data_IF_249494308266
#
_entry.id   IF_249494308266
#
_cell.length_a   1.000
_cell.length_b   1.000
_cell.length_c   1.000
_cell.angle_alpha   90.00
_cell.angle_beta   90.00
_cell.angle_gamma   90.00
#
_symmetry.space_group_name_H-M   'P 1'
#
loop_
_entity.id
_entity.type
_entity.pdbx_description
1 polymer ?
#
# COMPACT_ATOMS: atom_id res chain seq x y z
N UNK A 1 -36.91 8.35 17.85
CA UNK A 1 -37.23 6.53 18.16
C UNK A 1 -38.20 6.62 17.03
N UNK A 2 -37.68 5.54 16.48
CA UNK A 2 -36.17 4.94 16.08
C UNK A 2 -35.19 4.63 15.16
N UNK A 3 -34.21 4.08 15.56
CA UNK A 3 -32.92 3.99 14.41
C UNK A 3 -33.31 3.60 13.77
N UNK A 4 -32.37 4.24 12.52
CA UNK A 4 -32.00 3.98 11.09
C UNK A 4 -30.81 2.19 11.33
N UNK A 5 -31.28 1.78 10.64
CA UNK A 5 -30.94 0.20 10.40
C UNK A 5 -29.16 0.12 10.37
N UNK A 6 -28.38 0.18 11.02
CA UNK A 6 -27.20 -0.21 11.27
C UNK A 6 -26.74 -1.69 10.93
N UNK A 7 -27.07 -2.43 10.00
CA UNK A 7 -26.41 -3.56 9.76
C UNK A 7 -26.19 -3.77 8.03
N UNK A 8 -26.16 -3.19 7.53
CA UNK A 8 -25.69 -3.79 5.95
C UNK A 8 -24.50 -4.16 6.33
N UNK A 9 -24.13 -5.22 6.73
CA UNK A 9 -22.93 -6.61 6.92
C UNK A 9 -22.44 -6.52 5.16
N UNK A 10 -21.96 -5.44 4.61
CA UNK A 10 -21.33 -5.83 3.64
C UNK A 10 -19.94 -7.02 3.87
N UNK A 11 -20.50 -8.02 3.39
CA UNK A 11 -20.13 -9.22 2.69
C UNK A 11 -18.20 -9.34 2.75
N UNK A 12 -17.86 -9.74 3.81
CA UNK A 12 -16.14 -10.23 3.93
C UNK A 12 -16.12 -11.29 3.15
N UNK A 13 -15.99 -11.78 2.06
CA UNK A 13 -16.17 -12.94 1.64
C UNK A 13 -15.30 -12.93 0.17
N UNK A 14 -14.63 -11.58 -0.03
CA UNK A 14 -13.35 -11.79 -0.78
C UNK A 14 -11.93 -11.85 0.07
N UNK A 15 -12.33 -13.09 0.40
CA UNK A 15 -11.33 -13.59 1.11
C UNK A 15 -10.37 -13.61 0.59
N UNK A 16 -9.05 -13.37 1.13
CA UNK A 16 -7.60 -14.21 1.37
C UNK A 16 -6.86 -14.57 0.11
N UNK A 17 -6.61 -13.56 -0.71
CA UNK A 17 -5.44 -13.79 -1.74
C UNK A 17 -4.34 -12.47 -0.82
N UNK A 18 -3.49 -12.96 0.34
CA UNK A 18 -2.43 -12.96 0.97
C UNK A 18 -1.28 -11.93 0.28
N UNK A 19 -1.32 -10.53 0.09
CA UNK A 19 -0.75 -9.47 -0.91
C UNK A 19 0.50 -10.29 -0.31
N UNK A 20 0.76 -10.96 0.53
CA UNK A 20 2.67 -11.06 0.73
C UNK A 20 3.05 -12.67 -0.34
N UNK A 21 3.27 -12.31 -1.71
CA UNK A 21 4.00 -13.53 -2.62
C UNK A 21 5.51 -13.57 -1.93
N UNK A 22 5.38 -14.47 -1.00
CA UNK A 22 6.91 -15.39 -1.15
C UNK A 22 7.91 -15.88 -1.93
N UNK A 23 7.73 -15.22 -2.63
CA UNK A 23 8.88 -15.37 -3.91
C UNK A 23 9.44 -14.14 -4.34
N UNK A 24 10.57 -14.30 -4.84
CA UNK A 24 11.71 -13.27 -5.65
C UNK A 24 10.91 -12.47 -6.94
N UNK A 25 10.57 -11.62 -7.42
CA UNK A 25 9.80 -11.18 -8.78
C UNK A 25 11.00 -11.99 -9.77
N UNK A 26 12.43 -12.21 -9.48
CA UNK A 26 13.38 -12.98 -10.56
C UNK A 26 12.83 -14.27 -10.30
N UNK A 27 12.60 -14.90 -9.84
CA UNK A 27 12.24 -16.30 -9.64
C UNK A 27 10.49 -16.67 -10.19
N UNK A 28 9.73 -15.48 -10.10
CA UNK A 28 8.44 -15.73 -10.88
C UNK A 28 8.39 -15.47 -12.11
N UNK A 29 9.73 -14.19 -13.16
CA UNK A 29 10.15 -13.84 -14.22
C UNK A 29 10.64 -15.16 -15.02
N UNK A 30 11.32 -16.05 -14.36
CA UNK A 30 12.20 -17.28 -15.15
C UNK A 30 11.38 -18.39 -14.43
N UNK A 31 10.35 -18.45 -13.75
CA UNK A 31 9.48 -19.36 -13.58
C UNK A 31 8.32 -19.65 -15.02
N UNK A 32 7.55 -18.50 -15.03
CA UNK A 32 6.81 -18.22 -16.05
C UNK A 32 7.49 -18.20 -17.66
N UNK A 33 8.55 -17.75 -17.47
CA UNK A 33 9.66 -18.18 -18.63
C UNK A 33 10.02 -19.35 -19.08
N UNK A 34 9.95 -20.35 -18.28
CA UNK A 34 10.10 -21.97 -18.69
C UNK A 34 8.72 -22.59 -18.93
N UNK A 35 7.60 -21.68 -18.36
CA UNK A 35 6.35 -22.75 -18.57
C UNK A 35 6.22 -23.27 -19.42
N UNK A 36 5.51 -24.18 -20.23
CA UNK A 36 5.35 -25.17 -20.95
C UNK A 36 4.46 -24.85 -22.29
N UNK A 37 3.80 -23.67 -21.91
CA UNK A 37 2.83 -23.14 -22.49
C UNK A 37 3.96 -21.42 -23.60
N UNK A 38 4.29 -21.60 -22.84
CA UNK A 38 5.47 -20.50 -23.89
C UNK A 38 6.40 -21.20 -24.83
N UNK A 39 6.55 -20.69 -25.74
CA UNK A 39 7.49 -21.11 -27.03
C UNK A 39 8.92 -20.86 -26.30
N UNK A 40 9.86 -21.31 -26.92
CA UNK A 40 11.14 -21.33 -26.59
C UNK A 40 12.11 -20.29 -27.22
N UNK A 41 11.34 -19.81 -28.18
CA UNK A 41 11.26 -18.98 -29.27
C UNK A 41 11.42 -17.17 -28.48
N UNK A 42 10.55 -17.24 -27.53
CA UNK A 42 10.06 -16.46 -27.12
C UNK A 42 9.90 -16.04 -25.57
N UNK A 43 10.43 -17.04 -24.50
CA UNK A 43 11.40 -16.64 -23.70
C UNK A 43 12.21 -15.41 -23.41
N UNK A 44 13.00 -14.85 -24.56
CA UNK A 44 13.77 -13.67 -24.35
C UNK A 44 12.45 -12.61 -24.52
N UNK A 45 12.04 -12.33 -24.82
CA UNK A 45 10.94 -11.38 -25.03
C UNK A 45 9.97 -11.17 -24.39
N UNK A 46 9.64 -12.59 -23.38
CA UNK A 46 8.99 -12.70 -22.46
C UNK A 46 9.60 -12.03 -21.08
N UNK A 47 11.43 -12.21 -21.17
CA UNK A 47 11.95 -12.12 -19.92
C UNK A 47 12.34 -10.31 -19.91
N UNK A 48 12.15 -9.80 -21.73
CA UNK A 48 12.72 -8.52 -21.93
C UNK A 48 11.22 -7.89 -21.44
N UNK A 49 9.94 -8.45 -21.54
CA UNK A 49 9.00 -7.45 -21.45
C UNK A 49 8.94 -7.74 -20.07
N UNK A 50 9.01 -8.32 -19.04
CA UNK A 50 8.54 -8.33 -17.85
C UNK A 50 10.36 -7.10 -17.14
N UNK A 51 10.80 -7.06 -17.90
CA UNK A 51 12.23 -6.20 -17.35
C UNK A 51 11.77 -5.19 -17.54
N UNK A 52 10.95 -4.32 -18.45
CA UNK A 52 10.06 -3.31 -18.81
C UNK A 52 8.95 -2.98 -17.73
N UNK A 53 8.14 -4.03 -17.97
CA UNK A 53 6.75 -3.51 -16.42
C UNK A 53 8.05 -3.97 -15.09
N UNK A 54 8.52 -4.09 -14.89
CA UNK A 54 9.30 -4.00 -13.32
C UNK A 54 9.77 -2.49 -13.09
N UNK A 55 10.78 -2.37 -14.34
CA UNK A 55 11.07 -1.03 -14.30
C UNK A 55 9.87 0.04 -14.47
N UNK A 56 9.19 -0.28 -15.20
CA UNK A 56 7.83 1.09 -14.84
C UNK A 56 7.41 0.94 -13.38
N UNK A 57 7.34 -0.53 -12.83
CA UNK A 57 6.27 -0.36 -11.84
C UNK A 57 7.55 0.39 -10.65
N UNK A 58 8.60 0.28 -10.56
CA UNK A 58 9.82 0.34 -9.65
C UNK A 58 9.79 2.23 -9.67
N UNK A 59 9.93 3.04 -10.82
CA UNK A 59 9.57 3.97 -11.19
C UNK A 59 8.28 4.70 -10.22
N UNK A 60 7.22 4.62 -10.90
CA UNK A 60 5.93 4.78 -10.01
C UNK A 60 5.69 4.58 -8.51
N UNK A 61 6.57 3.24 -8.19
CA UNK A 61 5.97 3.12 -6.80
C UNK A 61 7.12 3.80 -6.06
N UNK A 62 8.34 4.39 -6.42
CA UNK A 62 9.42 5.42 -6.09
C UNK A 62 8.63 6.32 -6.17
N UNK A 63 8.40 6.91 -6.98
CA UNK A 63 7.67 8.30 -7.01
C UNK A 63 6.42 8.58 -5.82
N UNK A 64 5.56 7.49 -6.22
CA UNK A 64 4.45 7.39 -4.70
C UNK A 64 4.87 7.86 -3.99
N UNK A 65 6.32 7.01 -3.78
CA UNK A 65 6.68 6.92 -1.90
C UNK A 65 8.03 8.34 -1.59
N UNK A 66 8.32 9.10 -2.71
CA UNK A 66 8.73 10.59 -2.38
C UNK A 66 7.82 11.22 -2.35
N UNK A 67 6.75 11.70 -3.05
CA UNK A 67 5.52 12.15 -2.94
C UNK A 67 4.88 12.02 -1.66
N UNK A 68 4.43 10.77 -0.81
CA UNK A 68 3.81 11.01 0.40
C UNK A 68 5.38 11.30 1.43
N UNK A 69 6.24 10.88 1.47
CA UNK A 69 7.26 11.41 2.71
C UNK A 69 7.58 12.82 2.39
N UNK A 70 7.37 13.23 1.11
CA UNK A 70 7.42 14.71 1.08
C UNK A 70 6.07 15.62 1.69
N UNK A 71 4.86 15.40 1.81
CA UNK A 71 3.81 15.84 2.15
C UNK A 71 3.57 15.58 3.11
N UNK A 72 4.27 14.24 4.06
CA UNK A 72 4.53 14.12 5.73
C UNK A 72 5.07 15.13 6.02
N UNK A 73 6.43 15.07 5.73
CA UNK A 73 7.50 16.11 6.12
C UNK A 73 7.32 17.14 6.84
N UNK A 74 6.27 18.20 6.59
CA UNK A 74 5.74 19.60 7.29
C UNK A 74 4.77 18.88 8.32
N UNK A 75 4.19 18.28 8.10
CA UNK A 75 3.43 17.23 9.51
C UNK A 75 4.20 16.76 10.51
N UNK A 76 5.13 16.42 10.59
CA UNK A 76 5.93 15.56 11.32
C UNK A 76 6.57 16.45 12.62
N UNK A 77 6.04 16.67 14.22
CA UNK A 77 6.85 17.29 15.15
C UNK A 77 8.13 16.80 15.32
N UNK A 78 8.66 15.88 15.06
CA UNK A 78 9.87 15.59 15.41
C UNK A 78 10.67 15.46 13.58
N UNK A 79 10.01 16.20 12.95
CA UNK A 79 11.72 15.76 11.66
C UNK A 79 12.92 16.48 11.87
N UNK A 80 13.82 15.36 11.44
CA UNK A 80 15.13 15.75 11.30
C UNK A 80 15.33 16.17 9.93
N UNK A 81 14.36 16.69 8.79
CA UNK A 81 14.70 17.56 8.20
C UNK A 81 14.50 19.20 7.77
N UNK A 82 14.91 19.67 7.15
CA UNK A 82 14.88 21.37 6.64
C UNK A 82 13.61 21.28 5.95
N UNK A 83 12.90 22.19 6.06
CA UNK A 83 11.76 22.53 5.09
C UNK A 83 12.21 24.12 4.31
N UNK A 84 12.40 24.15 2.83
CA UNK A 84 12.44 25.13 1.99
C UNK A 84 11.16 26.28 2.62
N UNK A 85 10.55 26.00 3.48
CA UNK A 85 9.12 26.95 3.49
C UNK A 85 8.20 26.22 4.82
N UNK A 86 8.45 27.64 5.39
CA UNK A 86 7.27 26.83 6.56
C UNK A 86 5.75 26.89 6.34
N UNK A 87 5.18 25.59 5.63
CA UNK A 87 3.72 25.98 5.82
C UNK A 87 2.76 26.74 6.46
N UNK A 88 1.50 27.15 5.77
CA UNK A 88 0.60 28.19 6.69
C UNK A 88 -0.20 26.83 7.47
N UNK A 89 -1.45 27.50 8.19
CA UNK A 89 -2.04 26.61 8.78
C UNK A 89 -3.19 25.83 8.21
N UNK A 90 -3.54 26.45 6.92
CA UNK A 90 -4.56 26.43 5.94
C UNK A 90 -3.68 25.09 5.04
N UNK A 91 -2.73 25.53 4.68
CA UNK A 91 -1.57 24.64 3.48
C UNK A 91 -1.73 22.94 4.43
N UNK A 92 -1.06 23.36 5.90
CA UNK A 92 -0.73 21.71 6.79
C UNK A 92 -2.26 21.23 6.83
N UNK A 93 -3.40 21.41 6.79
CA UNK A 93 -4.60 20.90 6.57
C UNK A 93 -4.90 20.44 5.17
N UNK A 94 -4.51 21.17 4.52
CA UNK A 94 -4.53 20.72 2.85
C UNK A 94 -3.83 19.34 2.70
N UNK A 95 -2.97 19.46 3.35
CA UNK A 95 -1.39 18.41 3.32
C UNK A 95 -2.17 17.01 3.68
N UNK A 96 -2.31 17.55 5.15
CA UNK A 96 -3.02 16.18 5.91
C UNK A 96 -4.32 15.83 5.58
N UNK A 97 -5.33 16.37 4.66
CA UNK A 97 -5.97 15.66 3.86
C UNK A 97 -5.93 14.71 2.69
N UNK A 98 -5.19 15.61 2.03
CA UNK A 98 -4.23 14.98 0.72
C UNK A 98 -3.33 13.54 1.17
N UNK A 99 -2.90 13.40 2.47
CA UNK A 99 -1.74 12.88 3.23
C UNK A 99 -3.14 11.59 3.56
N UNK A 100 -3.91 11.35 4.55
CA UNK A 100 -5.88 10.96 4.19
C UNK A 100 -6.08 10.24 3.47
N UNK A 101 -6.53 10.58 2.42
CA UNK A 101 -7.13 10.39 0.86
C UNK A 101 -6.37 9.08 0.13
N UNK A 102 -4.47 9.04 0.58
CA UNK A 102 -3.95 8.48 0.09
C UNK A 102 -3.24 6.79 0.70
N UNK A 103 -3.45 7.35 2.20
CA UNK A 103 -3.56 6.33 3.26
C UNK A 103 -3.58 5.20 3.47
N UNK A 104 -5.12 4.83 2.70
CA UNK A 104 -5.67 3.66 2.74
C UNK A 104 -5.56 2.27 2.14
N UNK A 105 -5.30 3.04 0.59
CA UNK A 105 -4.38 2.39 -0.49
C UNK A 105 -3.35 1.71 -0.43
N UNK A 106 -2.21 2.89 0.34
CA UNK A 106 -0.95 2.33 0.57
C UNK A 106 -0.78 1.20 1.74
N UNK A 107 -1.68 1.33 2.53
CA UNK A 107 -1.58 0.53 3.95
C UNK A 107 -2.27 -1.00 3.00
N UNK A 108 -3.54 -0.84 2.41
CA UNK A 108 -3.74 -2.04 1.93
C UNK A 108 -2.73 -2.67 0.78
N UNK A 109 -2.08 -2.10 0.31
CA UNK A 109 -0.94 -2.88 -0.85
C UNK A 109 0.60 -3.49 0.42
N UNK A 110 0.51 -2.76 1.18
CA UNK A 110 1.21 -3.13 2.69
C UNK A 110 0.83 -4.23 3.40
N UNK A 111 -0.42 -4.79 3.33
CA UNK A 111 -1.23 -5.73 3.87
C UNK A 111 -1.75 -5.83 5.61
N UNK A 112 -1.72 -4.17 5.49
CA UNK A 112 -1.97 -3.61 7.03
C UNK A 112 -3.99 -3.63 6.38
N UNK A 113 -4.59 -3.87 7.35
CA UNK A 113 -5.88 -3.83 7.52
C UNK A 113 -7.24 -2.85 8.14
N UNK A 114 -7.98 -2.41 8.56
CA UNK A 114 -8.28 -1.42 9.39
C UNK A 114 -8.74 -2.40 10.58
N UNK A 115 -8.72 -2.32 11.86
CA UNK A 115 -8.72 -3.04 12.38
C UNK A 115 -10.43 -2.02 13.36
N UNK A 116 -11.48 -2.73 13.69
CA UNK A 116 -12.65 -2.13 14.13
C UNK A 116 -12.12 -1.92 15.47
N UNK A 117 -12.92 -1.10 16.38
CA UNK A 117 -13.41 -0.92 17.31
C UNK A 117 -13.15 -2.13 18.49
N UNK A 118 -13.50 -3.49 18.40
CA UNK A 118 -13.87 -4.46 18.84
C UNK A 118 -12.21 -5.19 19.16
N UNK A 119 -11.90 -5.28 18.41
CA UNK A 119 -10.57 -6.14 17.86
C UNK A 119 -9.52 -4.84 18.59
N UNK A 120 -9.03 -3.90 18.36
CA UNK A 120 -8.74 -2.98 19.25
C UNK A 120 -8.63 -3.22 20.52
N UNK A 121 -9.97 -3.16 21.23
CA UNK A 121 -10.19 -3.52 22.66
C UNK A 121 -9.85 -4.81 23.09
N UNK A 122 -9.73 -5.87 22.62
CA UNK A 122 -9.25 -6.64 22.24
C UNK A 122 -7.84 -6.83 22.40
N UNK A 123 -7.04 -6.48 21.54
CA UNK A 123 -5.67 -6.21 21.86
C UNK A 123 -5.29 -5.70 22.95
N UNK A 124 -5.69 -4.31 23.50
CA UNK A 124 -5.56 -3.95 24.43
C UNK A 124 -5.17 -4.65 25.96
N UNK A 125 -6.48 -5.63 26.23
CA UNK A 125 -6.76 -6.10 27.03
C UNK A 125 -6.01 -7.69 26.97
N UNK A 126 -5.47 -8.19 26.03
CA UNK A 126 -4.53 -9.13 25.48
C UNK A 126 -2.92 -8.36 26.20
N UNK A 127 -2.60 -7.26 25.51
CA UNK A 127 -1.06 -6.58 26.38
C UNK A 127 -0.96 -6.16 27.45
N UNK A 128 -1.89 -6.17 28.07
CA UNK A 128 -1.99 -5.76 29.75
C UNK A 128 -1.87 -6.82 30.71
N UNK A 129 -1.43 -7.99 30.08
CA UNK A 129 -1.45 -9.47 31.14
C UNK A 129 0.10 -9.61 30.81
#
# INVERSE_FOLDING_TARGET
>A
MRHLDEDTIVDQTVGRRENFVPLHTTDVVEYLAQHPSLASSDRSRFRELAAMILSHLHHLYRQRHEHLTYIYAPLDPDRDRMLLTVPTPEHRDRLAEDLYRQLPEVLARANYHRLSQTEIEQAIKAASR
#
